data_IF_157507306946
#
_entry.id   IF_157507306946
#
_cell.length_a   1.000
_cell.length_b   1.000
_cell.length_c   1.000
_cell.angle_alpha   90.00
_cell.angle_beta   90.00
_cell.angle_gamma   90.00
#
_symmetry.space_group_name_H-M   'P 1'
#
loop_
_entity.id
_entity.type
_entity.pdbx_description
1 polymer ?
#
# COMPACT_ATOMS: atom_id res chain seq x y z
N UNK A 1 11.52 20.47 -6.32
CA UNK A 1 12.48 19.17 -5.53
C UNK A 1 13.75 18.62 -6.24
N UNK A 2 13.24 17.49 -7.47
CA UNK A 2 14.32 16.92 -7.74
C UNK A 2 14.95 17.60 -9.42
N UNK A 3 13.81 18.17 -10.09
CA UNK A 3 14.47 19.35 -10.84
C UNK A 3 15.16 20.88 -10.20
N UNK A 4 15.12 20.90 -9.02
CA UNK A 4 15.63 21.90 -8.27
C UNK A 4 17.11 21.82 -8.08
N UNK A 5 17.24 20.58 -7.60
CA UNK A 5 18.72 20.18 -7.22
C UNK A 5 19.52 18.76 -7.86
N UNK A 6 18.66 18.69 -8.63
CA UNK A 6 19.48 17.37 -9.77
C UNK A 6 19.64 16.47 -8.73
N UNK A 7 18.31 15.89 -8.05
CA UNK A 7 18.63 14.79 -7.39
C UNK A 7 17.46 13.87 -7.92
N UNK A 8 17.11 12.40 -7.45
CA UNK A 8 15.99 11.71 -7.83
C UNK A 8 15.20 11.34 -6.24
N UNK A 9 14.00 11.70 -5.72
CA UNK A 9 13.75 11.31 -4.23
C UNK A 9 12.89 10.67 -4.99
N UNK A 10 12.32 9.36 -4.83
CA UNK A 10 11.48 8.63 -4.88
C UNK A 10 10.20 8.96 -4.13
N UNK A 11 8.81 9.03 -5.04
CA UNK A 11 7.57 9.03 -3.88
C UNK A 11 7.00 7.24 -3.74
N UNK A 12 6.57 7.15 -2.55
CA UNK A 12 5.80 5.74 -2.19
C UNK A 12 4.76 6.08 -1.32
N UNK A 13 3.52 5.30 -2.23
CA UNK A 13 2.06 5.69 -2.03
C UNK A 13 1.88 3.90 -1.43
N UNK A 14 1.52 4.03 0.64
CA UNK A 14 0.74 3.45 0.47
C UNK A 14 -1.00 3.09 0.62
N UNK A 15 -1.18 2.08 -0.23
CA UNK A 15 -2.68 2.38 -0.58
C UNK A 15 -3.13 1.48 0.16
N UNK A 16 -4.42 1.38 0.18
CA UNK A 16 -5.94 0.30 0.79
C UNK A 16 -6.23 -0.39 -0.64
N UNK A 17 -7.14 -1.78 -0.27
CA UNK A 17 -7.64 -2.18 -1.35
C UNK A 17 -8.64 -1.40 -1.57
N UNK A 18 -9.13 -0.82 -0.82
CA UNK A 18 -9.92 0.12 -1.48
C UNK A 18 -9.62 1.23 -2.41
N UNK A 19 -8.54 2.00 -2.77
CA UNK A 19 -7.56 2.60 -3.29
C UNK A 19 -6.84 2.09 -4.29
N UNK A 20 -5.79 1.15 -4.07
CA UNK A 20 -5.05 0.30 -5.00
C UNK A 20 -5.04 0.11 -6.20
N UNK A 21 -6.41 -0.50 -6.61
CA UNK A 21 -6.40 -0.17 -8.37
C UNK A 21 -6.49 1.24 -8.89
N UNK A 22 -7.23 2.09 -8.06
CA UNK A 22 -7.70 3.39 -8.64
C UNK A 22 -6.36 4.21 -8.75
N UNK A 23 -5.48 4.01 -7.76
CA UNK A 23 -3.87 4.46 -7.38
C UNK A 23 -3.29 3.89 -8.69
N UNK A 24 -3.32 3.19 -9.16
CA UNK A 24 -2.53 2.49 -10.50
C UNK A 24 -3.23 3.12 -11.42
N UNK A 25 -4.22 3.09 -11.32
CA UNK A 25 -4.97 3.73 -13.25
C UNK A 25 -4.35 5.25 -13.20
N UNK A 26 -4.63 5.69 -11.88
CA UNK A 26 -4.16 7.55 -12.01
C UNK A 26 -2.33 7.67 -12.45
N UNK A 27 -2.00 6.80 -11.97
CA UNK A 27 -0.29 6.97 -12.09
C UNK A 27 -0.01 7.05 -13.30
N UNK A 28 -0.55 5.96 -14.14
CA UNK A 28 -0.44 6.15 -15.81
C UNK A 28 -0.62 7.35 -16.13
N UNK A 29 -1.26 8.48 -16.12
CA UNK A 29 -1.49 9.70 -16.32
C UNK A 29 -0.04 10.35 -16.04
N UNK A 30 0.95 10.28 -15.06
CA UNK A 30 1.94 10.56 -14.65
C UNK A 30 3.54 10.42 -15.40
N UNK A 31 3.59 9.42 -16.25
CA UNK A 31 4.36 8.93 -15.95
C UNK A 31 5.79 9.49 -16.86
N UNK A 32 5.47 10.89 -17.22
CA UNK A 32 6.11 12.08 -18.36
C UNK A 32 6.97 12.86 -16.89
N UNK A 33 6.32 12.93 -15.23
CA UNK A 33 7.18 13.67 -14.33
C UNK A 33 8.19 13.29 -13.97
N UNK A 34 9.70 13.66 -13.42
CA UNK A 34 10.75 13.36 -13.19
C UNK A 34 10.58 12.55 -11.65
N UNK A 35 9.75 11.89 -11.28
CA UNK A 35 9.74 11.30 -9.80
C UNK A 35 9.33 9.85 -10.32
N UNK A 36 10.02 8.62 -9.91
CA UNK A 36 10.30 7.58 -9.57
C UNK A 36 9.07 7.30 -8.56
N UNK A 37 7.85 6.80 -8.80
CA UNK A 37 6.31 6.57 -8.38
C UNK A 37 6.58 5.09 -7.86
N UNK A 38 6.90 4.29 -6.52
CA UNK A 38 6.31 3.41 -6.40
C UNK A 38 5.22 3.12 -5.44
N UNK A 39 4.41 2.03 -5.50
CA UNK A 39 3.14 1.65 -4.52
C UNK A 39 3.18 0.93 -3.81
N UNK A 40 2.69 -0.02 -2.78
CA UNK A 40 2.49 -1.26 -1.95
C UNK A 40 0.82 -0.87 -1.08
N UNK A 41 0.24 -2.00 -1.48
CA UNK A 41 -1.40 -2.34 -0.91
C UNK A 41 -1.13 -2.77 0.83
N UNK A 42 -1.71 -2.32 1.70
CA UNK A 42 -1.52 -2.57 3.06
C UNK A 42 -2.16 -3.77 3.61
N UNK A 43 -2.01 -4.36 4.06
CA UNK A 43 -2.88 -5.67 4.42
C UNK A 43 -4.38 -5.51 4.32
N UNK A 44 -5.23 -6.72 4.67
CA UNK A 44 -6.99 -6.62 4.73
C UNK A 44 -6.92 -7.86 5.71
N UNK A 45 -7.66 -7.30 6.64
CA UNK A 45 -7.65 -7.54 8.21
C UNK A 45 -9.36 -8.31 7.78
N UNK A 46 -9.65 -9.64 8.40
CA UNK A 46 -11.57 -9.56 8.39
C UNK A 46 -11.86 -9.08 10.13
N UNK A 47 -13.01 -8.36 9.63
CA UNK A 47 -13.88 -7.71 11.12
C UNK A 47 -14.45 -8.88 11.91
N UNK A 48 -14.55 -8.87 12.91
CA UNK A 48 -14.88 -9.65 14.26
C UNK A 48 -16.02 -9.13 14.41
N UNK A 49 -16.94 -9.91 14.70
CA UNK A 49 -18.56 -9.66 15.24
C UNK A 49 -18.38 -9.91 16.84
N UNK A 50 -18.87 -8.69 17.57
CA UNK A 50 -19.01 -8.35 18.40
C UNK A 50 -18.85 -9.15 19.55
N UNK A 51 -20.42 -10.33 19.58
CA UNK A 51 -21.04 -10.13 20.22
C UNK A 51 -20.23 -12.33 20.28
N UNK A 52 -19.94 -13.01 19.39
CA UNK A 52 -19.33 -13.93 19.07
C UNK A 52 -17.81 -14.02 19.18
N UNK A 53 -17.40 -13.02 19.15
CA UNK A 53 -15.94 -12.85 18.73
C UNK A 53 -14.90 -13.57 18.29
N UNK A 54 -16.19 -14.32 16.77
CA UNK A 54 -14.83 -14.30 15.63
C UNK A 54 -15.62 -13.58 14.38
N UNK A 55 -14.26 -13.72 13.12
CA UNK A 55 -14.63 -13.19 11.77
C UNK A 55 -15.86 -13.20 11.47
N UNK A 56 -16.53 -12.11 10.89
CA UNK A 56 -17.54 -12.17 9.83
C UNK A 56 -17.65 -12.44 8.61
N UNK A 57 -16.54 -12.88 7.77
CA UNK A 57 -16.14 -13.71 6.88
C UNK A 57 -15.71 -15.05 6.88
N UNK A 58 -16.85 -15.61 6.17
CA UNK A 58 -17.29 -16.79 6.21
C UNK A 58 -15.77 -17.63 5.00
N UNK A 59 -15.37 -17.09 3.98
CA UNK A 59 -14.56 -17.45 3.28
C UNK A 59 -13.35 -16.52 2.51
N UNK A 60 -11.91 -16.75 3.07
CA UNK A 60 -11.01 -15.47 2.55
C UNK A 60 -11.52 -15.06 1.14
N UNK A 61 -11.93 -15.75 0.01
CA UNK A 61 -12.76 -15.45 -1.32
C UNK A 61 -13.49 -14.33 -1.52
N UNK A 62 -14.78 -14.45 -0.23
CA UNK A 62 -15.99 -13.90 -0.54
C UNK A 62 -15.40 -12.48 -0.82
N UNK A 63 -16.60 -11.70 -1.69
CA UNK A 63 -15.43 -10.45 -2.18
C UNK A 63 -16.39 -9.44 -1.71
N UNK A 64 -17.38 -9.20 -0.28
CA UNK A 64 -17.52 -8.42 0.37
C UNK A 64 -16.87 -7.67 0.67
N UNK A 65 -16.50 -6.41 0.29
CA UNK A 65 -15.66 -5.36 1.20
C UNK A 65 -15.55 -4.57 2.01
N UNK A 66 -16.73 -4.97 2.79
CA UNK A 66 -17.51 -4.08 4.23
C UNK A 66 -17.13 -5.19 5.25
N UNK A 67 -17.15 -6.59 4.95
CA UNK A 67 -16.79 -7.68 6.02
C UNK A 67 -15.01 -7.26 6.46
N UNK A 68 -14.59 -6.65 5.59
CA UNK A 68 -12.69 -6.33 5.53
C UNK A 68 -12.19 -4.65 5.92
N UNK A 69 -11.24 -4.68 6.56
CA UNK A 69 -10.61 -3.44 6.72
C UNK A 69 -9.60 -3.28 6.69
N UNK A 70 -8.76 -2.36 6.52
CA UNK A 70 -7.42 -1.96 6.26
C UNK A 70 -6.90 -2.02 8.20
N UNK A 71 -5.70 -2.51 8.79
CA UNK A 71 -5.42 -2.64 10.09
C UNK A 71 -4.82 -1.36 10.45
N UNK A 72 -5.23 -0.14 9.95
CA UNK A 72 -4.67 1.11 10.21
C UNK A 72 -3.52 1.06 9.81
N UNK A 73 -2.68 2.78 9.97
CA UNK A 73 -1.13 3.08 9.31
C UNK A 73 0.03 2.46 10.01
N UNK A 74 -0.13 1.57 11.06
CA UNK A 74 0.80 1.04 12.12
C UNK A 74 1.09 -0.47 11.01
N UNK A 75 0.56 -1.06 10.15
CA UNK A 75 0.87 -2.22 9.17
C UNK A 75 1.88 -1.65 8.21
N UNK A 76 1.81 -0.35 8.15
CA UNK A 76 2.83 0.05 7.24
C UNK A 76 4.40 -0.81 7.21
N UNK A 77 4.21 -1.16 8.49
CA UNK A 77 6.30 -1.68 8.36
C UNK A 77 5.93 -2.87 7.92
N UNK A 78 4.74 -3.68 8.46
CA UNK A 78 4.63 -5.11 7.69
C UNK A 78 4.69 -5.08 6.35
N UNK A 79 3.63 -4.20 5.83
CA UNK A 79 3.03 -4.28 4.58
C UNK A 79 4.80 -3.88 3.76
N UNK A 80 4.92 -2.69 3.92
CA UNK A 80 6.47 -2.10 3.37
C UNK A 80 7.59 -3.06 3.38
N UNK A 81 7.65 -3.74 4.44
CA UNK A 81 8.46 -5.03 4.27
C UNK A 81 8.41 -6.24 2.97
N UNK A 82 7.25 -6.86 3.47
CA UNK A 82 6.61 -7.64 2.84
C UNK A 82 6.22 -7.27 1.21
N UNK A 83 6.08 -5.91 1.03
CA UNK A 83 6.75 -4.98 -0.71
C UNK A 83 7.75 -5.55 -1.18
N UNK A 84 8.93 -6.05 -0.51
CA UNK A 84 9.86 -5.42 -1.52
C UNK A 84 10.83 -4.18 -1.59
N UNK A 85 9.93 -3.27 -1.15
CA UNK A 85 10.73 -2.24 -1.02
C UNK A 85 11.52 -1.72 -0.45
N UNK A 86 11.39 -1.95 0.80
CA UNK A 86 12.57 -1.95 1.63
C UNK A 86 13.65 -2.06 1.44
N UNK A 87 13.74 -3.76 0.67
CA UNK A 87 15.27 -4.29 0.01
C UNK A 87 15.57 -3.57 -0.49
N UNK A 88 14.79 -3.41 -1.77
CA UNK A 88 15.38 -2.66 -2.78
C UNK A 88 15.57 -1.24 -2.39
N UNK A 89 15.02 -0.50 -1.60
CA UNK A 89 15.53 1.17 -1.10
C UNK A 89 17.17 0.98 -0.66
N UNK A 90 17.08 -0.10 0.39
CA UNK A 90 18.54 0.01 1.32
C UNK A 90 19.49 -0.34 0.27
N UNK A 91 19.29 -1.59 -0.76
CA UNK A 91 20.40 -1.92 -2.22
C UNK A 91 20.20 -0.63 -3.06
N UNK A 92 19.64 0.68 -2.77
CA UNK A 92 19.84 1.82 -3.62
C UNK A 92 20.23 3.15 -3.10
N UNK A 93 20.66 2.20 -2.00
CA UNK A 93 21.69 3.07 -0.95
C UNK A 93 21.18 4.04 -0.25
N UNK A 94 19.18 4.41 0.12
CA UNK A 94 18.72 5.02 0.87
C UNK A 94 18.71 4.65 2.29
N UNK A 95 18.61 5.91 3.26
CA UNK A 95 18.73 5.25 4.81
C UNK A 95 18.02 6.56 5.80
#
# INVERSE_FOLDING_TARGET
MNRTYDVNVPLVLMNSFNTDEDTKKLLRKYKNVQVDVYSFCQSKYPRILKESLMPIVKNVSDSDHDEWYPPGHGNFYEAFYNSGLLDKFLQDGKQ
#
